data_IF_833587239989
#
_entry.id   IF_833587239989
#
_cell.length_a   1.000
_cell.length_b   1.000
_cell.length_c   1.000
_cell.angle_alpha   90.00
_cell.angle_beta   90.00
_cell.angle_gamma   90.00
#
_symmetry.space_group_name_H-M   'P 1'
#
loop_
_entity.id
_entity.type
_entity.pdbx_description
1 polymer ?
#
# COMPACT_ATOMS: atom_id res chain seq x y z
N UNK A 1 -0.14 6.35 -1.87
CA UNK A 1 0.23 5.25 -1.05
C UNK A 1 2.02 5.27 -0.87
N UNK A 2 2.54 5.11 -2.14
CA UNK A 2 4.12 4.93 -1.64
C UNK A 2 4.61 6.21 -0.94
N UNK A 3 4.31 7.28 -1.05
CA UNK A 3 4.67 8.56 -1.21
C UNK A 3 4.90 8.84 0.28
N UNK A 4 3.75 8.35 1.27
CA UNK A 4 4.21 8.09 2.62
C UNK A 4 5.10 7.35 3.40
N UNK A 5 5.48 6.19 3.05
CA UNK A 5 6.49 5.68 3.55
C UNK A 5 8.01 6.19 3.27
N UNK A 6 7.64 6.63 1.94
CA UNK A 6 8.65 7.73 1.73
C UNK A 6 9.10 8.39 2.44
N UNK A 7 8.16 9.87 2.79
CA UNK A 7 8.43 11.05 3.31
C UNK A 7 8.49 10.25 4.74
N UNK A 8 8.14 9.53 5.76
CA UNK A 8 8.63 8.57 6.85
C UNK A 8 10.05 8.26 7.00
N UNK A 9 10.83 7.90 5.61
CA UNK A 9 12.00 7.33 5.55
C UNK A 9 13.20 8.92 5.83
N UNK A 10 12.95 9.64 4.98
CA UNK A 10 13.08 10.91 4.86
C UNK A 10 13.31 11.99 6.51
N UNK A 11 11.72 11.70 6.91
CA UNK A 11 11.62 12.93 7.94
C UNK A 11 11.60 12.44 9.04
N UNK A 12 11.82 10.71 9.49
CA UNK A 12 11.45 10.67 10.80
C UNK A 12 9.92 10.30 11.59
N UNK A 13 9.01 11.24 10.76
CA UNK A 13 7.49 11.60 11.57
C UNK A 13 6.39 10.51 11.04
N UNK A 14 6.43 9.58 12.12
CA UNK A 14 5.08 8.62 12.58
C UNK A 14 4.21 8.81 11.87
N UNK A 15 3.63 10.07 11.26
CA UNK A 15 2.21 10.75 10.97
C UNK A 15 2.17 9.85 9.89
N UNK A 16 3.17 10.16 9.05
CA UNK A 16 3.30 9.14 7.35
C UNK A 16 2.95 7.92 7.41
N UNK A 17 3.55 7.43 8.09
CA UNK A 17 3.55 6.05 8.78
C UNK A 17 1.99 5.45 8.61
N UNK A 18 1.20 6.20 9.46
CA UNK A 18 -0.14 6.23 9.85
C UNK A 18 -1.28 6.65 8.86
N UNK A 19 -0.86 8.19 8.10
CA UNK A 19 -1.84 8.08 6.83
C UNK A 19 -1.32 7.31 5.58
N UNK A 20 -0.30 6.92 5.80
CA UNK A 20 0.37 5.21 4.85
C UNK A 20 -1.12 4.21 4.89
N UNK A 21 -0.74 3.78 6.12
CA UNK A 21 -1.99 2.94 6.46
C UNK A 21 -3.34 3.27 6.08
N UNK A 22 -3.92 4.63 6.34
CA UNK A 22 -5.04 4.72 6.47
C UNK A 22 -5.90 4.59 4.84
N UNK A 23 -4.69 5.47 4.13
CA UNK A 23 -5.02 5.59 2.51
C UNK A 23 -5.21 3.53 1.82
N UNK A 24 -4.00 3.01 2.57
CA UNK A 24 -3.74 1.60 2.51
C UNK A 24 -5.52 0.52 2.26
N UNK A 25 -5.60 0.83 3.81
CA UNK A 25 -7.27 -0.22 4.20
C UNK A 25 -8.22 0.97 3.54
N UNK A 26 -7.90 1.96 3.28
CA UNK A 26 -9.07 2.54 1.89
C UNK A 26 -9.09 2.12 0.87
N UNK A 27 -8.05 1.43 0.18
CA UNK A 27 -7.37 1.15 -0.96
C UNK A 27 -8.18 -0.31 -1.02
N UNK A 28 -7.72 -1.14 0.15
CA UNK A 28 -7.75 -2.77 0.12
C UNK A 28 -9.55 -3.12 0.13
N UNK A 29 -10.22 -1.88 1.06
CA UNK A 29 -11.41 -1.93 1.09
C UNK A 29 -12.45 -1.87 -0.18
N UNK A 30 -11.59 -0.92 -1.47
CA UNK A 30 -12.45 -0.90 -2.42
C UNK A 30 -11.86 -1.69 -3.74
N UNK A 31 -10.89 -2.71 -3.11
CA UNK A 31 -10.39 -3.58 -4.32
C UNK A 31 -11.38 -4.62 -4.54
N UNK A 32 -11.55 -5.02 -6.12
CA UNK A 32 -12.27 -5.98 -6.20
C UNK A 32 -11.75 -7.68 -6.45
N UNK A 33 -12.35 -8.58 -5.88
CA UNK A 33 -12.21 -9.60 -5.82
C UNK A 33 -10.76 -10.49 -6.53
N UNK A 34 -10.05 -9.50 -8.08
CA UNK A 34 -9.21 -10.07 -8.85
C UNK A 34 -8.14 -9.50 -7.97
N UNK A 35 -8.13 -8.22 -7.11
CA UNK A 35 -7.40 -7.77 -6.55
C UNK A 35 -6.03 -6.41 -8.01
N UNK A 36 -7.16 -6.20 -8.80
CA UNK A 36 -6.80 -5.46 -9.62
C UNK A 36 -7.95 -3.92 -9.39
N UNK A 37 -7.30 -3.01 -9.36
CA UNK A 37 -8.20 -1.94 -9.41
C UNK A 37 -8.57 -1.27 -10.34
N UNK A 38 -9.57 -0.82 -10.43
CA UNK A 38 -10.55 -0.11 -11.46
C UNK A 38 -9.43 1.29 -11.85
N UNK A 39 -9.62 1.70 -13.53
CA UNK A 39 -8.97 2.91 -13.43
C UNK A 39 -8.84 4.09 -12.59
N UNK A 40 -10.77 3.87 -12.03
CA UNK A 40 -10.87 5.21 -10.78
C UNK A 40 -11.62 4.12 -9.72
N UNK A 41 -11.44 4.42 -8.33
CA UNK A 41 -12.09 3.37 -7.30
C UNK A 41 -13.27 3.64 -7.26
N UNK A 42 -14.46 4.44 -8.13
CA UNK A 42 -15.68 5.07 -8.18
C UNK A 42 -16.10 4.44 -9.59
N UNK A 43 -15.39 4.08 -10.15
CA UNK A 43 -16.02 3.55 -11.88
C UNK A 43 -16.78 1.92 -11.60
N UNK A 44 -17.45 2.42 -12.59
CA UNK A 44 -18.48 1.18 -13.07
C UNK A 44 -17.76 0.02 -12.92
N UNK A 45 -18.26 -1.45 -12.64
CA UNK A 45 -17.32 -2.92 -12.77
C UNK A 45 -17.02 -3.21 -14.38
N UNK A 46 -17.59 -2.37 -15.37
CA UNK A 46 -17.60 -2.80 -16.70
C UNK A 46 -16.47 -2.00 -17.05
N UNK A 47 -15.53 -1.18 -16.58
CA UNK A 47 -14.28 -0.32 -16.79
C UNK A 47 -12.94 -1.24 -16.79
N UNK A 48 -11.83 -0.11 -18.01
CA UNK A 48 -11.03 -0.74 -17.73
C UNK A 48 -10.06 -0.84 -17.27
N UNK A 49 -9.54 -2.11 -16.50
CA UNK A 49 -8.38 -2.16 -15.11
C UNK A 49 -7.25 -1.29 -15.12
N UNK A 50 -6.88 -1.08 -14.13
CA UNK A 50 -5.51 -0.58 -13.96
C UNK A 50 -4.04 -1.29 -13.17
N UNK A 51 -3.48 -2.15 -13.96
CA UNK A 51 -2.53 -2.92 -13.12
C UNK A 51 -1.57 -2.12 -12.88
N UNK A 52 -0.84 -0.83 -13.31
CA UNK A 52 0.13 0.37 -13.00
C UNK A 52 0.11 0.41 -11.52
N UNK A 53 -1.36 1.11 -11.42
CA UNK A 53 -1.88 1.13 -9.79
C UNK A 53 -1.93 -0.02 -8.82
N UNK A 54 -2.44 -1.10 -9.56
CA UNK A 54 -1.63 -2.46 -8.67
C UNK A 54 -0.66 -2.45 -7.96
N UNK A 55 0.38 -2.60 -9.33
CA UNK A 55 1.89 -2.74 -8.91
C UNK A 55 2.79 -0.98 -8.10
N UNK A 56 2.37 0.09 -8.32
CA UNK A 56 2.37 0.78 -7.11
C UNK A 56 1.87 0.63 -6.06
N UNK A 57 1.13 0.14 -5.65
CA UNK A 57 -0.03 0.03 -4.26
C UNK A 57 0.94 -1.18 -3.48
N UNK A 58 1.32 -2.26 -4.46
CA UNK A 58 2.08 -3.30 -3.90
C UNK A 58 3.65 -2.88 -3.49
N UNK A 59 3.83 -2.47 -4.31
CA UNK A 59 5.11 -1.52 -3.60
C UNK A 59 5.42 -0.89 -2.58
N UNK A 60 4.06 0.19 -2.29
CA UNK A 60 3.84 1.19 -1.26
C UNK A 60 3.63 0.31 0.11
N UNK A 61 2.75 -0.41 0.15
CA UNK A 61 2.75 -1.76 0.58
C UNK A 61 4.17 -2.61 1.60
N UNK A 62 4.91 -2.68 0.53
CA UNK A 62 6.04 -3.74 0.76
C UNK A 62 6.91 -2.53 2.24
N UNK A 63 7.09 -0.96 0.97
CA UNK A 63 7.27 0.06 2.00
C UNK A 63 7.21 0.44 3.20
N UNK A 64 5.50 0.12 3.29
CA UNK A 64 4.85 0.62 4.31
C UNK A 64 5.05 -0.84 5.66
N UNK A 65 5.26 -1.96 5.28
CA UNK A 65 5.80 -2.98 5.72
C UNK A 65 7.03 -2.32 6.93
N UNK A 66 8.02 -1.81 6.20
CA UNK A 66 8.73 -1.09 6.77
C UNK A 66 9.08 -0.31 7.59
N UNK A 67 8.15 0.18 7.86
CA UNK A 67 7.18 1.30 8.70
C UNK A 67 7.38 0.09 10.10
N UNK A 68 6.75 -0.87 10.00
CA UNK A 68 5.97 -1.39 11.28
C UNK A 68 7.15 -2.17 12.15
N UNK A 69 6.95 -2.03 13.00
CA UNK A 69 7.76 -2.80 14.59
C UNK A 69 7.92 -3.97 14.05
N UNK A 70 8.99 -4.49 14.33
CA UNK A 70 9.66 -5.88 14.15
C UNK A 70 9.20 -7.25 14.55
N UNK A 71 7.78 -6.83 15.27
CA UNK A 71 7.26 -7.89 15.57
C UNK A 71 5.76 -8.03 15.42
N UNK A 72 4.98 -7.32 14.51
CA UNK A 72 3.97 -6.90 13.75
C UNK A 72 3.59 -8.03 13.62
N UNK A 73 2.45 -9.02 13.25
CA UNK A 73 1.83 -9.93 12.21
C UNK A 73 2.29 -9.26 11.21
N UNK A 74 1.52 -8.33 10.50
CA UNK A 74 1.60 -8.10 8.92
C UNK A 74 2.97 -8.26 8.63
N UNK A 75 4.07 -7.81 9.04
CA UNK A 75 5.31 -7.76 8.88
C UNK A 75 6.41 -8.49 8.34
N UNK A 76 6.35 -9.09 6.88
CA UNK A 76 6.84 -9.89 6.86
C UNK A 76 8.24 -9.40 6.21
N UNK A 77 8.94 -10.19 6.75
CA UNK A 77 10.54 -9.33 6.71
C UNK A 77 10.89 -10.30 5.34
N UNK A 78 10.98 -9.21 4.44
CA UNK A 78 11.36 -8.97 2.94
C UNK A 78 12.63 -9.18 2.54
N UNK A 79 13.34 -8.82 3.73
CA UNK A 79 14.88 -8.61 3.73
C UNK A 79 15.56 -9.69 4.07
N UNK A 80 15.46 -10.92 4.29
CA UNK A 80 15.57 -12.39 4.36
C UNK A 80 15.64 -12.72 3.30
N UNK A 81 17.04 -13.11 2.40
CA UNK A 81 17.28 -13.29 1.30
C UNK A 81 17.15 -14.97 1.31
N UNK A 82 16.13 -15.55 0.67
CA UNK A 82 15.88 -17.51 0.26
C UNK A 82 16.74 -17.98 0.12
#
# INVERSE_FOLDING_TARGET
MYGFPLAYRYSGNEAFCKMGRNVTEYYLDNLPEDHVPRWDCGAPENHTRDSASAAIAASGLIELASCLPAGNPDRQDTRTPR
#
